data_IF_932374499186
#
_entry.id   IF_932374499186
#
_cell.length_a   1.000
_cell.length_b   1.000
_cell.length_c   1.000
_cell.angle_alpha   90.00
_cell.angle_beta   90.00
_cell.angle_gamma   90.00
#
_symmetry.space_group_name_H-M   'P 1'
#
loop_
_entity.id
_entity.type
_entity.pdbx_description
1 polymer ?
#
# COMPACT_ATOMS: atom_id res chain seq x y z
N UNK A 1 -8.50 -0.03 1.31
CA UNK A 1 -9.52 -0.14 0.56
C UNK A 1 -10.67 0.86 0.82
N UNK A 2 -11.54 1.58 1.83
CA UNK A 2 -12.30 2.51 1.91
C UNK A 2 -11.39 3.83 1.33
N UNK A 3 -10.23 4.00 2.01
CA UNK A 3 -9.32 5.09 2.15
C UNK A 3 -8.77 5.17 0.42
N UNK A 4 -9.10 4.19 -0.38
CA UNK A 4 -8.67 4.10 -1.41
C UNK A 4 -8.98 4.59 -2.92
N UNK A 5 -10.43 4.42 -2.29
CA UNK A 5 -11.87 4.48 -3.38
C UNK A 5 -11.76 5.91 -4.21
N UNK A 6 -11.83 5.59 -5.13
CA UNK A 6 -11.44 7.09 -5.90
C UNK A 6 -10.61 7.78 -6.23
N UNK A 7 -9.07 7.15 -5.45
CA UNK A 7 -7.77 7.52 -5.67
C UNK A 7 -7.17 7.34 -7.02
N UNK A 8 -6.47 7.94 -7.50
CA UNK A 8 -5.27 7.77 -8.82
C UNK A 8 -4.51 6.56 -7.90
N UNK A 9 -3.83 5.91 -9.33
CA UNK A 9 -2.50 4.96 -9.16
C UNK A 9 -1.64 5.89 -8.87
N UNK A 10 -0.97 5.60 -8.21
CA UNK A 10 0.73 6.12 -8.21
C UNK A 10 1.32 4.91 -8.00
N UNK A 11 2.93 5.44 -8.46
CA UNK A 11 4.02 4.58 -8.79
C UNK A 11 5.25 5.38 -8.19
N UNK A 12 6.43 4.85 -8.33
CA UNK A 12 7.86 5.73 -7.62
C UNK A 12 7.94 6.85 -8.76
N UNK A 13 7.86 6.37 -10.43
CA UNK A 13 8.23 7.52 -10.74
C UNK A 13 6.74 8.64 -11.42
N UNK A 14 5.67 8.53 -10.71
CA UNK A 14 4.29 8.67 -11.21
C UNK A 14 3.57 9.21 -9.81
N UNK A 15 4.00 10.30 -8.99
CA UNK A 15 2.89 11.10 -7.61
C UNK A 15 1.71 11.12 -8.59
N UNK A 16 0.80 10.39 -7.98
CA UNK A 16 -0.64 11.12 -8.14
C UNK A 16 -1.59 10.90 -6.58
N UNK A 17 -0.98 10.82 -5.93
CA UNK A 17 -1.42 10.20 -4.52
C UNK A 17 -2.06 11.82 -4.06
N UNK A 18 -2.95 11.63 -3.01
CA UNK A 18 -3.51 12.67 -3.00
C UNK A 18 -2.91 13.31 -1.14
N UNK A 19 -1.58 12.76 -0.87
CA UNK A 19 -0.69 13.64 -0.18
C UNK A 19 -0.54 15.04 0.33
N UNK A 20 -0.67 16.34 1.26
CA UNK A 20 -0.44 17.01 1.38
C UNK A 20 1.10 17.40 2.08
N UNK A 21 1.61 16.42 1.70
CA UNK A 21 2.99 16.35 2.22
C UNK A 21 3.88 16.99 1.19
N UNK A 22 4.92 18.11 1.51
CA UNK A 22 5.52 18.58 0.65
C UNK A 22 6.91 17.40 0.20
N UNK A 23 6.84 16.79 -0.71
CA UNK A 23 8.17 16.23 -1.55
C UNK A 23 7.79 14.84 -0.73
N UNK A 24 7.00 14.30 -0.78
CA UNK A 24 6.31 13.05 -0.18
C UNK A 24 5.66 12.09 -1.25
N UNK A 25 5.78 10.83 -1.44
CA UNK A 25 5.46 10.46 -2.54
C UNK A 25 5.12 8.72 -1.71
N UNK A 26 4.17 8.44 -1.54
CA UNK A 26 3.29 7.35 -0.96
C UNK A 26 4.24 6.33 -1.61
N UNK A 27 4.18 5.75 -3.04
CA UNK A 27 4.75 4.88 -3.44
C UNK A 27 6.55 4.63 -3.23
N UNK A 28 6.99 5.71 -3.08
CA UNK A 28 8.40 5.63 -2.47
C UNK A 28 8.48 5.14 -0.89
N UNK A 29 7.88 5.61 -0.03
CA UNK A 29 7.96 5.34 0.97
C UNK A 29 7.41 3.87 1.48
N UNK A 30 6.03 3.27 0.94
CA UNK A 30 5.87 2.07 0.97
C UNK A 30 6.23 1.19 -0.01
N UNK A 31 6.86 1.42 -0.94
CA UNK A 31 7.93 0.47 -1.28
C UNK A 31 6.93 -0.50 -2.43
N UNK A 32 5.91 0.58 -3.26
CA UNK A 32 4.72 -0.66 -3.55
C UNK A 32 3.86 0.10 -4.97
N UNK A 33 3.19 0.35 -5.33
CA UNK A 33 2.09 0.71 -6.19
C UNK A 33 0.69 0.33 -5.77
N UNK A 34 -0.14 1.57 -6.14
CA UNK A 34 -1.16 1.35 -5.17
C UNK A 34 -2.20 2.53 -5.43
N UNK A 35 -3.31 2.57 -5.35
CA UNK A 35 -4.51 3.88 -5.31
C UNK A 35 -4.26 4.09 -4.17
N UNK A 36 -2.92 5.42 -3.33
CA UNK A 36 -2.79 5.69 -2.50
C UNK A 36 -3.53 7.23 -2.31
N UNK A 37 -4.11 7.37 -0.84
CA UNK A 37 -4.89 8.50 -0.78
C UNK A 37 -3.74 9.39 0.24
N UNK A 38 -3.28 9.83 1.57
CA UNK A 38 -2.75 10.23 2.37
C UNK A 38 -1.81 8.37 2.70
N UNK A 39 -0.68 7.79 1.47
CA UNK A 39 -0.64 6.64 1.70
C UNK A 39 -1.80 5.51 2.21
N UNK A 40 -1.46 4.29 2.55
CA UNK A 40 -2.84 4.06 2.11
C UNK A 40 -2.69 2.59 3.81
N UNK A 41 -3.87 1.79 4.37
CA UNK A 41 -4.11 0.83 4.97
C UNK A 41 -3.69 -0.29 4.31
N UNK A 42 -3.88 -0.41 3.06
CA UNK A 42 -3.37 -1.60 2.16
C UNK A 42 -2.29 -0.97 1.53
N UNK A 43 -1.22 -2.68 1.03
CA UNK A 43 -0.20 -2.47 -0.04
C UNK A 43 -0.06 -3.96 -0.47
N UNK A 44 -1.25 -4.36 -1.09
CA UNK A 44 -1.18 -5.69 -1.61
C UNK A 44 0.07 -5.77 -2.62
N UNK A 45 0.76 -4.55 -3.21
CA UNK A 45 1.76 -4.64 -4.56
C UNK A 45 3.14 -4.44 -3.60
N UNK A 46 3.08 -3.85 -2.16
CA UNK A 46 4.25 -3.73 -1.29
C UNK A 46 5.27 -4.64 -1.35
N UNK A 47 6.29 -4.51 -0.64
CA UNK A 47 7.66 -5.57 -1.09
C UNK A 47 7.35 -6.89 -0.13
N UNK A 48 7.37 -8.00 -0.97
CA UNK A 48 7.57 -9.17 0.14
C UNK A 48 8.55 -9.68 1.47
N UNK A 49 8.25 -9.67 2.27
CA UNK A 49 8.91 -9.65 3.42
C UNK A 49 8.57 -11.17 4.20
N UNK A 50 9.06 -11.93 3.32
CA UNK A 50 8.43 -13.06 4.37
C UNK A 50 9.08 -13.06 5.92
N UNK A 51 8.88 -13.32 7.38
CA UNK A 51 9.24 -13.41 8.38
C UNK A 51 9.90 -11.80 9.09
N UNK A 52 9.42 -10.71 8.38
CA UNK A 52 9.62 -9.56 8.99
C UNK A 52 8.56 -8.93 10.41
N UNK A 53 9.68 -9.09 11.49
CA UNK A 53 9.35 -8.24 12.57
C UNK A 53 9.55 -6.73 12.36
N UNK A 54 10.01 -5.99 11.38
CA UNK A 54 10.64 -4.96 11.03
C UNK A 54 9.02 -3.91 11.56
N UNK A 55 9.22 -3.16 12.43
CA UNK A 55 7.64 -2.18 12.58
C UNK A 55 8.01 -0.61 11.45
N UNK A 56 9.26 -0.51 10.36
CA UNK A 56 8.90 0.33 9.96
C UNK A 56 8.60 -0.90 8.23
N UNK A 57 8.17 -2.03 8.32
CA UNK A 57 7.85 -2.42 6.86
C UNK A 57 6.45 -2.10 6.07
N UNK A 58 6.53 -1.58 5.09
CA UNK A 58 5.72 -1.31 4.25
C UNK A 58 5.89 -2.41 3.30
N UNK A 59 5.35 -3.45 3.53
CA UNK A 59 5.39 -5.03 3.28
C UNK A 59 4.25 -4.93 2.44
N UNK A 60 3.62 -6.28 2.03
CA UNK A 60 2.23 -6.75 1.36
C UNK A 60 1.30 -6.42 2.66
N UNK A 61 0.88 -5.22 3.08
CA UNK A 61 0.13 -4.77 3.98
C UNK A 61 -1.53 -4.76 3.78
N UNK A 62 -2.44 -5.33 5.06
CA UNK A 62 -3.54 -5.35 5.14
C UNK A 62 -3.75 -5.04 6.47
N UNK A 63 -3.74 -3.95 6.93
CA UNK A 63 -4.19 -3.42 8.59
C UNK A 63 -5.02 -3.44 9.15
N UNK A 64 -6.52 -4.18 8.20
CA UNK A 64 -7.37 -4.42 9.39
C UNK A 64 -7.26 -5.92 9.48
N UNK A 65 -6.50 -6.36 9.35
CA UNK A 65 -5.95 -8.00 9.38
C UNK A 65 -4.81 -7.94 10.15
N UNK A 66 -3.86 -7.50 9.80
CA UNK A 66 -2.44 -7.65 10.75
C UNK A 66 -1.92 -6.89 11.46
N UNK A 67 -2.46 -5.29 11.15
CA UNK A 67 -1.85 -4.02 11.75
C UNK A 67 -0.64 -3.95 10.86
N UNK A 68 0.07 -2.50 10.96
CA UNK A 68 1.06 -2.17 10.27
C UNK A 68 2.46 -2.73 10.33
N UNK A 69 2.72 -3.86 10.99
CA UNK A 69 4.09 -4.40 11.45
C UNK A 69 4.11 -6.04 10.93
N UNK A 70 2.45 -6.18 9.92
CA UNK A 70 2.48 -7.24 9.59
C UNK A 70 2.61 -7.69 8.33
N UNK A 71 3.71 -8.38 7.63
CA UNK A 71 3.57 -8.67 6.05
C UNK A 71 3.03 -9.73 5.63
N UNK A 72 1.56 -9.64 5.06
CA UNK A 72 1.02 -10.59 4.66
C UNK A 72 1.92 -11.69 3.40
N UNK A 73 1.69 -12.87 3.91
CA UNK A 73 2.80 -14.21 2.66
C UNK A 73 2.58 -14.48 1.73
N UNK A 74 0.90 -14.10 1.62
CA UNK A 74 0.11 -14.46 0.19
C UNK A 74 -0.70 -13.21 0.23
N UNK A 75 -0.58 -12.35 -1.32
CA UNK A 75 -2.01 -11.47 -1.58
C UNK A 75 -2.65 -12.18 -3.15
N UNK A 76 -3.84 -11.81 -2.84
CA UNK A 76 -4.33 -12.24 -4.68
C UNK A 76 -6.22 -10.99 -5.09
N UNK A 77 -5.87 -10.88 -5.82
CA UNK A 77 -6.89 -9.57 -6.31
C UNK A 77 -7.64 -10.69 -7.11
N UNK A 78 -8.90 -11.07 -7.11
CA UNK A 78 -9.69 -11.17 -8.42
C UNK A 78 -10.93 -10.50 -8.46
N UNK A 79 -11.59 -10.28 -9.93
CA UNK A 79 -12.81 -9.63 -9.80
C UNK A 79 -13.73 -11.07 -10.61
N UNK A 80 -14.92 -10.77 -10.09
CA UNK A 80 -15.83 -11.85 -11.26
C UNK A 80 -17.30 -10.45 -11.37
N UNK A 81 -17.54 -10.85 -12.89
CA UNK A 81 -18.67 -10.12 -13.53
C UNK A 81 -19.67 -10.32 -12.47
N UNK A 82 -20.98 -9.08 -12.58
CA UNK A 82 -21.81 -9.24 -11.21
C UNK A 82 -22.76 -10.17 -11.82
#
# INVERSE_FOLDING_TARGET
MVHDNGMQFTTRDRDNDASTWQDFNCAEKMHGAWWYWDCSNANLNGKYMPNSNDPDTHGILWVPFGGHEYSLKFSEMKIRVA
#
